data_IF_735756188015
#
_entry.id   IF_735756188015
#
_cell.length_a   1.000
_cell.length_b   1.000
_cell.length_c   1.000
_cell.angle_alpha   90.00
_cell.angle_beta   90.00
_cell.angle_gamma   90.00
#
_symmetry.space_group_name_H-M   'P 1'
#
loop_
_entity.id
_entity.type
_entity.pdbx_description
1 polymer ?
#
# COMPACT_ATOMS: atom_id res chain seq x y z
N UNK A 1 3.80 13.58 19.64
CA UNK A 1 2.11 13.18 19.81
C UNK A 1 1.98 12.66 18.19
N UNK A 2 1.77 11.10 17.71
CA UNK A 2 1.33 10.61 16.97
C UNK A 2 -0.04 11.11 16.56
N UNK A 3 -0.81 11.39 15.27
CA UNK A 3 -2.29 11.22 15.41
C UNK A 3 -3.01 9.74 15.05
N UNK A 4 -3.75 9.46 15.87
CA UNK A 4 -4.30 8.30 15.63
C UNK A 4 -4.47 7.59 14.22
N UNK A 5 -5.59 8.47 13.58
CA UNK A 5 -5.30 7.64 11.80
C UNK A 5 -3.85 7.11 11.32
N UNK A 6 -2.46 7.52 12.18
CA UNK A 6 -1.09 7.33 11.30
C UNK A 6 -1.05 5.97 12.51
N UNK A 7 -1.26 6.03 13.95
CA UNK A 7 -1.31 5.01 14.59
C UNK A 7 -1.71 3.61 14.52
N UNK A 8 -3.27 4.04 13.74
CA UNK A 8 -3.82 2.60 13.43
C UNK A 8 -4.24 2.14 11.91
N UNK A 9 -3.32 2.87 11.34
CA UNK A 9 -3.23 2.75 9.99
C UNK A 9 -3.03 1.23 9.82
N UNK A 10 -3.88 0.44 8.65
CA UNK A 10 -3.57 -1.02 8.67
C UNK A 10 -2.24 -1.54 7.99
N UNK A 11 -1.87 -2.44 8.63
CA UNK A 11 -0.51 -2.58 8.22
C UNK A 11 -0.38 -4.43 7.48
N UNK A 12 -1.56 -4.53 7.86
CA UNK A 12 -2.00 -6.10 6.73
C UNK A 12 -3.52 -6.00 6.18
N UNK A 13 -3.40 -6.60 4.84
CA UNK A 13 -4.85 -6.78 4.13
C UNK A 13 -6.10 -7.47 5.42
N UNK A 14 -5.84 -8.21 6.04
CA UNK A 14 -6.71 -8.74 7.24
C UNK A 14 -7.13 -7.47 8.03
N UNK A 15 -6.71 -6.38 7.91
CA UNK A 15 -6.72 -4.97 8.93
C UNK A 15 -7.96 -4.29 8.56
N UNK A 16 -7.34 -4.45 6.86
CA UNK A 16 -8.68 -3.78 6.59
C UNK A 16 -10.30 -4.25 6.48
N UNK A 17 -10.98 -2.79 7.46
CA UNK A 17 -12.37 -3.16 7.02
C UNK A 17 -13.22 -3.07 5.98
N UNK A 18 -14.47 -3.75 5.82
CA UNK A 18 -15.38 -3.18 4.96
C UNK A 18 -15.21 -3.30 3.48
N UNK A 19 -13.31 -4.07 2.95
CA UNK A 19 -13.49 -4.17 1.63
C UNK A 19 -12.80 -5.14 1.41
N UNK A 20 -13.65 -6.28 2.17
CA UNK A 20 -13.37 -8.27 1.48
C UNK A 20 -13.10 -8.07 -0.09
N UNK A 21 -13.89 -8.20 -0.36
CA UNK A 21 -14.41 -8.14 -2.11
C UNK A 21 -12.46 -7.83 -2.79
N UNK A 22 -11.72 -6.22 -2.60
CA UNK A 22 -10.59 -5.80 -2.71
C UNK A 22 -9.46 -6.81 -1.85
N UNK A 23 -9.96 -6.83 -0.99
CA UNK A 23 -8.87 -7.47 0.01
C UNK A 23 -8.34 -8.94 -0.46
N UNK A 24 -9.42 -9.83 -0.40
CA UNK A 24 -9.41 -10.92 -0.94
C UNK A 24 -8.47 -10.93 -2.24
N UNK A 25 -8.97 -10.21 -3.11
CA UNK A 25 -8.80 -10.26 -4.61
C UNK A 25 -7.17 -9.32 -4.43
N UNK A 26 -7.00 -8.99 -4.01
CA UNK A 26 -5.03 -8.39 -3.76
C UNK A 26 -4.43 -9.69 -3.45
N UNK A 27 -4.61 -9.98 -2.00
CA UNK A 27 -4.29 -10.97 -1.38
C UNK A 27 -3.79 -12.32 -2.20
N UNK A 28 -4.94 -12.83 -2.92
CA UNK A 28 -4.79 -13.69 -4.15
C UNK A 28 -4.24 -13.60 -5.05
N UNK A 29 -4.05 -12.29 -5.81
CA UNK A 29 -2.78 -12.31 -6.82
C UNK A 29 -1.67 -11.76 -6.19
N UNK A 30 -1.04 -11.50 -5.04
CA UNK A 30 -0.16 -11.49 -4.18
C UNK A 30 0.43 -12.92 -4.07
N UNK A 31 -0.70 -13.80 -3.34
CA UNK A 31 -0.23 -15.12 -3.05
C UNK A 31 0.22 -16.22 -4.41
N UNK A 32 -0.37 -15.88 -5.16
CA UNK A 32 -0.32 -16.61 -6.95
C UNK A 32 0.93 -15.66 -7.71
N UNK A 33 1.28 -14.46 -7.31
CA UNK A 33 2.39 -13.70 -8.23
C UNK A 33 1.73 -13.32 -9.89
N UNK A 34 0.48 -12.73 -9.22
CA UNK A 34 -0.26 -12.57 -10.74
C UNK A 34 -0.35 -10.77 -10.22
N UNK A 35 -0.31 -9.70 -10.56
CA UNK A 35 -0.12 -8.75 -10.26
C UNK A 35 0.24 -7.82 -11.73
N UNK A 36 -0.73 -6.81 -11.75
CA UNK A 36 -0.71 -6.14 -13.22
C UNK A 36 -0.14 -4.87 -12.93
N UNK A 37 0.24 -3.99 -14.36
CA UNK A 37 1.20 -2.58 -14.36
C UNK A 37 0.54 -1.45 -13.35
N UNK A 38 -0.60 -1.50 -12.98
CA UNK A 38 -1.34 -0.58 -13.04
C UNK A 38 -2.41 -0.87 -11.94
N UNK A 39 -2.58 -0.06 -10.99
CA UNK A 39 -4.23 0.06 -10.42
C UNK A 39 -4.81 1.22 -10.07
N UNK A 40 -6.02 1.24 -9.97
CA UNK A 40 -7.10 2.18 -9.97
C UNK A 40 -7.49 2.48 -8.87
N UNK A 41 -7.41 2.92 -7.53
CA UNK A 41 -7.90 2.63 -6.36
C UNK A 41 -9.28 4.12 -6.62
N UNK A 42 -10.35 3.25 -6.27
CA UNK A 42 -11.84 4.78 -6.35
C UNK A 42 -12.71 4.66 -5.39
N UNK A 43 -12.97 5.84 -4.87
CA UNK A 43 -13.73 6.07 -3.39
C UNK A 43 -14.50 7.30 -3.16
N UNK A 44 -14.79 7.78 -2.10
CA UNK A 44 -14.84 8.64 -1.35
C UNK A 44 -13.46 8.90 -0.24
N UNK A 45 -13.24 10.46 0.16
CA UNK A 45 -11.99 10.61 0.97
C UNK A 45 -12.01 9.55 2.09
N UNK A 46 -11.22 9.29 2.54
CA UNK A 46 -11.68 8.38 3.84
C UNK A 46 -11.51 6.57 3.94
N UNK A 47 -11.69 6.44 2.62
CA UNK A 47 -12.43 4.63 2.23
C UNK A 47 -11.18 3.69 2.39
N UNK A 48 -10.06 4.22 2.61
CA UNK A 48 -8.86 3.36 3.05
C UNK A 48 -7.91 2.75 1.75
N UNK A 49 -8.08 3.78 0.43
CA UNK A 49 -7.62 3.99 -1.27
C UNK A 49 -5.67 4.18 -0.84
N UNK A 50 -5.20 5.00 -0.44
CA UNK A 50 -3.76 5.34 -0.09
C UNK A 50 -3.76 3.94 1.14
N UNK A 51 -3.98 3.76 1.52
CA UNK A 51 -3.73 2.31 2.55
C UNK A 51 -3.77 1.62 1.78
N UNK A 52 -4.98 0.67 0.87
CA UNK A 52 -4.75 -0.29 0.47
C UNK A 52 -3.70 0.18 -0.50
N UNK A 53 -3.30 0.77 -1.49
CA UNK A 53 -1.61 1.27 -2.48
C UNK A 53 -0.69 0.75 -1.39
N UNK A 54 -0.61 1.66 -0.63
CA UNK A 54 1.08 0.68 0.31
C UNK A 54 0.42 -0.67 0.47
N UNK A 55 -0.31 -0.87 1.12
CA UNK A 55 -0.45 -2.54 1.54
C UNK A 55 0.10 -3.88 0.30
N UNK A 56 -0.69 -3.18 -0.98
CA UNK A 56 -0.06 -3.51 -1.88
C UNK A 56 1.66 -3.23 -2.17
N UNK A 57 2.16 -2.30 -2.39
CA UNK A 57 3.57 -1.76 -2.26
C UNK A 57 4.13 -2.72 -1.51
N UNK A 58 3.74 -2.78 -0.09
CA UNK A 58 4.38 -3.64 0.68
C UNK A 58 4.23 -5.10 0.40
N UNK A 59 3.34 -5.74 -0.23
CA UNK A 59 3.10 -7.29 -0.61
C UNK A 59 4.15 -7.60 -1.63
N UNK A 60 4.32 -6.50 -2.72
CA UNK A 60 4.62 -6.70 -3.95
C UNK A 60 6.48 -6.73 -3.48
N UNK A 61 6.65 -5.68 -2.64
CA UNK A 61 8.16 -5.54 -1.98
C UNK A 61 8.71 -7.06 -0.98
N UNK A 62 7.59 -7.75 -0.18
CA UNK A 62 7.95 -8.30 1.08
C UNK A 62 9.17 -9.28 0.73
N UNK A 63 9.88 -9.18 1.16
CA UNK A 63 10.78 -10.76 1.20
C UNK A 63 10.78 -11.85 1.58
N UNK A 64 9.22 -11.73 2.58
CA UNK A 64 8.79 -13.26 3.19
C UNK A 64 7.53 -13.11 2.99
N UNK A 65 6.77 -12.76 2.17
CA UNK A 65 5.16 -12.92 1.91
C UNK A 65 4.64 -14.27 2.22
N UNK A 66 3.67 -13.75 3.55
CA UNK A 66 2.72 -14.98 4.12
C UNK A 66 1.33 -15.24 3.64
N UNK A 67 0.70 -16.06 2.73
CA UNK A 67 -0.25 -16.05 2.00
C UNK A 67 -1.06 -14.86 1.28
N UNK A 68 -0.52 -13.36 0.67
CA UNK A 68 -0.88 -12.79 0.04
C UNK A 68 -0.38 -11.77 1.24
N UNK A 69 0.09 -11.96 2.26
CA UNK A 69 -0.03 -10.77 3.47
C UNK A 69 1.74 -10.63 3.41
N UNK A 70 1.84 -9.08 3.63
CA UNK A 70 3.04 -8.89 4.46
C UNK A 70 3.52 -9.29 5.63
N UNK A 71 4.87 -9.29 5.57
CA UNK A 71 5.32 -9.97 7.02
C UNK A 71 5.71 -8.71 8.12
N UNK A 72 5.68 -7.88 7.52
CA UNK A 72 5.91 -6.32 8.46
C UNK A 72 7.17 -6.59 9.31
N UNK A 73 8.31 -7.68 8.99
CA UNK A 73 9.08 -7.71 9.42
C UNK A 73 10.72 -7.93 9.07
N UNK A 74 10.41 -7.92 7.81
CA UNK A 74 11.55 -7.56 6.76
C UNK A 74 12.19 -6.51 6.26
N UNK A 75 13.31 -6.26 6.04
CA UNK A 75 13.76 -4.84 5.86
C UNK A 75 12.65 -3.91 4.94
N UNK A 76 12.62 -4.48 3.73
CA UNK A 76 11.60 -3.64 3.11
C UNK A 76 10.25 -3.57 3.17
N UNK A 77 9.71 -3.97 4.04
CA UNK A 77 8.43 -3.86 4.83
C UNK A 77 8.58 -2.98 5.81
N UNK A 78 9.59 -2.83 7.01
CA UNK A 78 9.96 -2.18 7.78
C UNK A 78 10.49 -0.38 6.71
N UNK A 79 10.95 -0.46 6.13
CA UNK A 79 11.30 0.65 5.49
C UNK A 79 10.00 1.13 4.98
N UNK A 80 9.78 0.87 4.28
CA UNK A 80 7.66 1.11 3.20
C UNK A 80 7.18 1.50 4.69
N UNK A 81 7.30 1.36 6.00
CA UNK A 81 6.52 1.71 6.79
C UNK A 81 6.72 2.67 7.31
N UNK A 82 7.91 3.11 7.72
CA UNK A 82 9.15 3.91 8.08
C UNK A 82 9.03 5.02 7.20
N UNK A 83 8.61 4.87 5.12
CA UNK A 83 8.32 6.08 4.50
C UNK A 83 10.01 6.50 4.18
N UNK A 84 11.18 5.19 4.32
CA UNK A 84 11.74 5.97 3.56
C UNK A 84 12.40 4.68 3.06
N UNK A 85 11.70 3.75 1.94
CA UNK A 85 11.66 3.01 0.83
C UNK A 85 11.96 3.68 -0.50
N UNK A 86 13.49 3.11 -0.98
CA UNK A 86 13.44 3.80 -2.07
C UNK A 86 12.77 3.01 -3.39
N UNK A 87 12.19 2.22 -3.19
CA UNK A 87 11.30 1.25 -4.28
C UNK A 87 10.30 2.02 -4.16
N UNK A 88 9.67 3.06 -3.47
CA UNK A 88 8.25 3.51 -3.23
C UNK A 88 8.14 4.85 -3.01
N UNK A 89 8.01 5.52 -4.24
CA UNK A 89 7.81 7.03 -4.69
C UNK A 89 6.12 7.33 -4.30
N UNK A 90 5.74 7.89 -3.44
CA UNK A 90 4.42 8.61 -2.86
C UNK A 90 4.21 10.11 -3.21
N UNK A 91 3.54 10.06 -4.46
CA UNK A 91 3.19 11.89 -5.25
C UNK A 91 2.01 12.19 -5.18
N UNK A 92 1.96 13.05 -4.33
CA UNK A 92 0.85 14.04 -3.84
C UNK A 92 0.21 14.68 -4.77
N UNK A 93 -0.50 13.88 -6.10
CA UNK A 93 -1.30 14.80 -7.21
C UNK A 93 -1.83 15.88 -6.71
N UNK A 94 -2.35 16.32 -5.82
CA UNK A 94 -3.14 17.44 -5.42
C UNK A 94 -2.62 18.89 -4.58
N UNK A 95 -1.27 18.37 -4.56
CA UNK A 95 0.16 19.60 -4.07
C UNK A 95 0.79 19.27 -5.31
N UNK A 96 1.23 18.55 -6.26
CA UNK A 96 1.82 18.37 -7.50
C UNK A 96 1.54 18.48 -8.39
N UNK A 97 0.70 19.77 -9.16
CA UNK A 97 0.12 20.15 -9.69
C UNK A 97 0.85 20.19 -11.50
N UNK A 98 2.00 20.92 -11.42
CA UNK A 98 2.86 20.95 -12.89
C UNK A 98 3.04 19.60 -13.45
N UNK A 99 3.02 19.63 -14.90
CA UNK A 99 3.49 18.29 -15.51
C UNK A 99 4.68 17.98 -15.46
N UNK A 100 5.64 19.29 -15.30
CA UNK A 100 7.43 19.06 -14.89
C UNK A 100 7.31 18.05 -13.40
N UNK A 101 6.69 18.12 -12.57
CA UNK A 101 6.77 17.73 -11.17
C UNK A 101 6.47 16.46 -10.99
N UNK A 102 6.22 15.80 -12.45
CA UNK A 102 5.81 14.07 -12.59
C UNK A 102 6.94 13.80 -13.51
N UNK A 103 7.52 14.63 -14.11
CA UNK A 103 8.79 13.70 -15.24
C UNK A 103 9.95 13.23 -14.16
N UNK A 104 10.19 13.55 -13.63
CA UNK A 104 11.56 14.06 -12.54
C UNK A 104 11.51 12.81 -11.08
#
# INVERSE_FOLDING_TARGET
>A
MQALYRKWRPQKFSELLGQDHVRDTLRSALAGGRFVHAYLFAGPRGCGKTTTARLLAKGVNCLNLQNGEPCNQCSSCLEIQKGQSMDLIEIDAASNRGIEEIRD
#
